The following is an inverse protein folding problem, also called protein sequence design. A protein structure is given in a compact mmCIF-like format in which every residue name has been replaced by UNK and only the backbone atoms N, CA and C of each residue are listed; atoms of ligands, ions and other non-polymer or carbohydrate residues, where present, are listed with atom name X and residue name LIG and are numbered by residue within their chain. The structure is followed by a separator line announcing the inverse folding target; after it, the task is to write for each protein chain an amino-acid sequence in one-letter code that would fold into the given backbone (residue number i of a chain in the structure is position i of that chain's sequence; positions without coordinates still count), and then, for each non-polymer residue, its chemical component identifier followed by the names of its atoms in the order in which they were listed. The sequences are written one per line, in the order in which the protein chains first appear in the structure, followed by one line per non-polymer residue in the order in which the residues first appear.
data_IF_542154160997
#
_entry.id   IF_542154160997
#
_cell.length_a   1.000
_cell.length_b   1.000
_cell.length_c   1.000
_cell.angle_alpha   90.00
_cell.angle_beta   90.00
_cell.angle_gamma   90.00
#
_symmetry.space_group_name_H-M   'P 1'
#
loop_
_entity.id
_entity.type
_entity.pdbx_description
1 polymer ?
#
# COMPACT_ATOMS: atom_id res chain seq x y z
N UNK A 1 -5.65 13.22 23.82
CA UNK A 1 -6.03 13.79 22.77
C UNK A 1 -5.25 14.71 21.76
N UNK A 2 -5.15 15.80 22.57
CA UNK A 2 -4.34 17.14 21.19
C UNK A 2 -2.89 16.63 20.88
N UNK A 3 -1.80 16.14 21.75
CA UNK A 3 -0.77 15.16 21.40
C UNK A 3 -0.90 14.46 19.80
N UNK A 4 -1.93 13.41 20.66
CA UNK A 4 -2.53 12.42 19.17
C UNK A 4 -2.50 13.24 17.89
N UNK A 5 -3.82 14.10 18.33
CA UNK A 5 -3.91 14.98 17.23
C UNK A 5 -2.75 15.72 16.35
N UNK A 6 -1.93 16.72 17.22
CA UNK A 6 -0.88 16.85 16.42
C UNK A 6 -0.09 16.08 15.63
N UNK A 7 0.28 15.10 16.26
CA UNK A 7 1.24 14.11 16.19
C UNK A 7 1.27 13.51 14.86
N UNK A 8 -0.90 13.20 14.61
CA UNK A 8 -1.22 12.95 13.33
C UNK A 8 -1.10 13.36 12.22
N UNK A 9 -1.18 15.09 12.44
CA UNK A 9 -0.95 16.07 11.90
C UNK A 9 0.40 16.29 11.23
N UNK A 10 1.20 16.04 12.12
CA UNK A 10 2.93 15.73 11.34
C UNK A 10 3.09 14.82 10.60
N UNK A 11 2.65 13.38 11.13
CA UNK A 11 2.45 12.48 10.35
C UNK A 11 2.22 12.51 8.64
N UNK A 12 0.94 13.29 8.89
CA UNK A 12 0.18 13.21 7.57
C UNK A 12 0.33 14.53 6.72
N UNK A 13 1.47 15.52 7.33
CA UNK A 13 2.45 16.50 6.14
C UNK A 13 3.78 15.37 5.37
N UNK A 14 4.15 14.87 6.45
CA UNK A 14 5.32 13.76 6.07
C UNK A 14 5.03 13.02 4.98
N UNK A 15 4.13 11.68 5.56
CA UNK A 15 3.71 10.77 4.70
C UNK A 15 2.70 11.21 3.19
N UNK A 16 2.47 12.41 3.14
CA UNK A 16 1.82 13.15 2.39
C UNK A 16 2.77 13.56 1.03
N UNK A 17 4.12 13.35 1.30
CA UNK A 17 4.90 13.99 0.06
C UNK A 17 4.28 12.87 -0.96
N UNK A 18 4.93 13.17 -2.35
CA UNK A 18 5.02 12.54 -3.02
C UNK A 18 6.18 11.60 -3.54
N UNK A 19 7.05 11.00 -2.42
CA UNK A 19 7.48 10.42 -2.45
C UNK A 19 6.64 8.61 -2.19
N UNK A 20 5.72 8.88 -1.26
CA UNK A 20 5.20 8.00 -0.60
C UNK A 20 4.21 6.51 -0.94
N UNK A 21 4.33 7.13 -2.22
CA UNK A 21 3.28 6.31 -3.51
C UNK A 21 1.41 6.35 -2.82
N UNK A 22 1.06 5.98 -4.13
CA UNK A 22 -0.93 5.84 -3.62
C UNK A 22 -1.59 5.36 -3.17
N UNK A 23 -0.52 4.08 -2.19
CA UNK A 23 -1.35 3.16 -1.22
C UNK A 23 -1.65 4.23 0.12
N UNK A 24 -0.01 4.85 0.01
CA UNK A 24 0.04 5.35 1.26
C UNK A 24 -0.86 6.78 1.32
N UNK A 25 -0.66 7.68 0.23
CA UNK A 25 -1.95 8.69 -0.04
C UNK A 25 -3.33 8.56 0.05
N UNK A 26 -3.45 7.18 -0.36
CA UNK A 26 -5.15 6.75 -0.28
C UNK A 26 -5.25 6.26 1.56
N UNK A 27 -4.13 5.90 2.11
CA UNK A 27 -4.23 6.09 3.64
C UNK A 27 -4.47 7.41 4.46
N UNK A 28 -3.80 8.27 3.94
CA UNK A 28 -3.37 9.52 4.19
C UNK A 28 -4.94 9.85 4.63
N UNK A 29 -5.33 10.08 2.96
CA UNK A 29 -6.98 10.82 2.85
C UNK A 29 -8.11 9.73 3.92
N UNK A 30 -7.77 8.89 3.81
CA UNK A 30 -9.10 7.85 5.08
C UNK A 30 -8.89 8.68 6.30
N UNK A 31 -7.31 9.03 6.53
CA UNK A 31 -7.24 9.31 8.10
C UNK A 31 -7.35 10.82 8.02
N UNK A 32 -7.58 11.99 7.61
CA UNK A 32 -8.00 12.99 7.33
C UNK A 32 -9.20 13.01 7.26
N UNK A 33 -10.38 12.26 6.86
CA UNK A 33 -11.65 11.91 6.76
C UNK A 33 -12.02 11.86 8.19
N UNK A 34 -11.49 11.11 9.49
CA UNK A 34 -11.72 10.47 10.83
C UNK A 34 -11.30 11.95 11.27
N UNK A 35 -10.24 12.64 11.03
CA UNK A 35 -9.96 13.83 11.86
C UNK A 35 -10.88 15.09 11.20
N UNK A 36 -11.30 15.06 10.26
CA UNK A 36 -12.51 16.10 9.73
C UNK A 36 -13.55 15.43 10.94
N UNK A 37 -14.08 14.44 11.33
CA UNK A 37 -15.45 14.02 11.99
C UNK A 37 -15.19 14.66 13.29
N UNK A 38 -13.74 14.50 14.07
CA UNK A 38 -13.37 14.71 15.45
C UNK A 38 -13.55 16.01 15.19
N UNK A 39 -13.41 17.26 13.87
CA UNK A 39 -13.03 18.59 14.17
C UNK A 39 -14.93 19.04 14.55
N UNK A 40 -15.59 18.45 13.73
CA UNK A 40 -17.10 18.50 13.32
C UNK A 40 -17.46 18.19 15.13
N UNK A 41 -16.74 17.10 15.60
CA UNK A 41 -17.49 16.59 16.82
C UNK A 41 -16.90 18.29 18.18
N UNK A 42 -15.37 18.47 18.02
CA UNK A 42 -15.22 20.05 18.25
C UNK A 42 -16.22 20.74 18.36
N UNK A 43 -16.56 21.33 17.15
CA UNK A 43 -17.76 22.05 17.23
C UNK A 43 -18.81 21.62 17.77
N UNK A 44 -19.35 20.94 17.75
CA UNK A 44 -20.92 20.64 18.64
C UNK A 44 -20.81 20.72 19.83
N UNK A 45 -19.29 19.96 20.17
CA UNK A 45 -18.76 20.44 21.92
C UNK A 45 -19.04 21.64 22.27
N UNK A 46 -18.24 22.31 21.51
CA UNK A 46 -18.09 24.01 21.78
C UNK A 46 -19.89 24.64 21.76
N UNK A 47 -20.85 24.40 20.65
CA UNK A 47 -21.75 24.57 20.31
C UNK A 47 -22.76 24.15 21.42
N UNK A 48 -22.33 23.23 22.39
CA UNK A 48 -23.42 22.28 23.36
C UNK A 48 -23.03 23.62 24.65
N UNK A 49 -21.74 23.79 24.66
CA UNK A 49 -21.12 24.68 25.89
C UNK A 49 -21.85 25.85 26.15
N UNK A 50 -21.90 26.86 24.58
CA UNK A 50 -22.62 28.27 24.44
C UNK A 50 -23.96 28.23 24.93
N UNK A 51 -24.72 26.79 24.61
CA UNK A 51 -26.05 26.75 24.39
C UNK A 51 -26.81 26.31 25.68
N UNK A 52 -26.27 25.45 26.06
CA UNK A 52 -27.01 24.35 27.19
C UNK A 52 -26.10 24.70 28.76
N UNK A 53 -27.03 24.96 29.43
CA UNK A 53 -26.50 25.51 30.77
C UNK A 53 -26.34 24.49 31.97
N UNK A 54 -26.68 23.20 31.47
CA UNK A 54 -26.22 22.08 32.00
C UNK A 54 -25.06 21.28 31.67
N UNK A 55 -24.68 21.99 30.76
CA UNK A 55 -23.17 21.72 29.91
C UNK A 55 -22.13 21.14 31.16
N UNK A 56 -21.85 20.02 31.44
CA UNK A 56 -20.42 19.62 32.47
C UNK A 56 -19.40 19.28 32.07
N UNK A 57 -18.32 18.90 32.93
CA UNK A 57 -16.70 18.79 32.64
C UNK A 57 -17.47 17.08 32.39
N UNK A 58 -17.98 16.42 33.05
CA UNK A 58 -18.43 15.04 32.87
C UNK A 58 -19.15 14.46 31.67
N UNK A 59 -19.68 15.68 31.12
CA UNK A 59 -20.74 15.31 29.81
C UNK A 59 -19.65 15.44 28.62
N UNK A 60 -18.51 16.54 28.36
CA UNK A 60 -17.63 16.75 28.06
C UNK A 60 -17.15 15.78 27.96
N UNK A 61 -16.21 14.75 29.37
CA UNK A 61 -15.04 13.57 29.34
C UNK A 61 -16.68 12.46 28.16
N UNK A 62 -17.70 12.17 28.46
CA UNK A 62 -18.44 11.19 28.11
C UNK A 62 -18.28 11.25 26.62
N UNK A 63 -18.56 12.35 25.56
CA UNK A 63 -18.72 12.37 24.38
C UNK A 63 -17.26 12.80 23.77
N UNK A 64 -15.92 12.78 24.77
CA UNK A 64 -14.72 13.17 24.12
C UNK A 64 -14.26 11.55 24.04
N UNK A 65 -15.07 10.46 24.90
CA UNK A 65 -13.93 9.29 24.98
C UNK A 65 -13.74 8.31 23.50
N UNK A 66 -15.39 8.25 22.82
CA UNK A 66 -14.76 7.69 21.40
C UNK A 66 -13.66 8.19 20.51
N UNK A 67 -13.73 9.72 20.49
CA UNK A 67 -13.14 10.61 19.68
C UNK A 67 -11.22 10.18 20.17
N UNK A 68 -10.86 10.12 21.42
CA UNK A 68 -10.07 10.19 22.14
C UNK A 68 -9.31 8.73 21.67
N UNK A 69 -10.47 7.71 21.63
CA UNK A 69 -10.02 6.01 21.29
C UNK A 69 -9.64 5.88 19.78
N UNK A 70 -10.66 6.65 19.00
CA UNK A 70 -10.11 6.48 18.00
C UNK A 70 -8.66 7.35 17.17
N UNK A 71 -8.39 8.37 17.86
CA UNK A 71 -7.27 9.41 17.76
C UNK A 71 -6.22 8.57 18.40
N UNK A 72 -6.31 7.87 19.29
CA UNK A 72 -5.41 6.68 19.83
C UNK A 72 -5.19 5.80 18.75
N UNK A 73 -5.94 5.25 18.38
CA UNK A 73 -5.48 4.27 17.47
C UNK A 73 -4.92 4.32 15.76
N UNK A 74 -5.30 5.88 15.89
CA UNK A 74 -4.73 5.93 14.33
C UNK A 74 -3.54 6.55 14.81
N UNK A 75 -2.86 7.35 15.90
CA UNK A 75 -1.71 7.22 16.31
C UNK A 75 -0.67 6.34 16.27
N UNK A 76 -1.13 5.54 17.55
CA UNK A 76 -0.43 4.29 17.28
C UNK A 76 -0.35 3.11 15.69
N UNK A 77 -1.13 3.36 15.06
CA UNK A 77 -0.91 3.07 13.60
C UNK A 77 0.26 3.79 12.79
N UNK A 78 0.22 5.34 12.79
CA UNK A 78 1.23 6.29 12.21
C UNK A 78 2.35 5.88 12.85
N UNK A 79 2.79 6.00 14.55
CA UNK A 79 4.49 5.62 14.54
C UNK A 79 4.35 3.67 14.49
N UNK A 80 3.30 2.91 14.20
CA UNK A 80 3.99 1.42 13.28
C UNK A 80 4.62 2.21 12.19
N UNK A 81 3.99 2.48 11.30
CA UNK A 81 4.60 2.94 10.24
C UNK A 81 5.79 3.65 10.14
N UNK A 82 6.02 4.80 11.07
CA UNK A 82 7.54 5.64 11.01
C UNK A 82 8.01 4.35 11.38
N UNK A 83 7.84 3.98 12.41
CA UNK A 83 8.94 2.70 12.87
C UNK A 83 9.51 1.81 11.91
N UNK A 84 8.73 1.61 10.86
CA UNK A 84 9.00 0.18 10.44
C UNK A 84 9.80 0.85 9.12
N UNK A 85 9.81 2.26 8.72
CA UNK A 85 10.55 2.31 7.80
C UNK A 85 12.06 3.23 8.63
N UNK A 86 12.25 2.93 10.04
CA UNK A 86 13.50 3.05 10.84
C UNK A 86 13.94 1.64 10.72
N UNK A 87 13.16 0.80 10.90
CA UNK A 87 13.69 -0.61 11.34
C UNK A 87 14.71 -1.44 10.08
N UNK A 88 15.23 -0.66 9.09
CA UNK A 88 16.22 -1.90 8.32
C UNK A 88 17.29 -1.44 8.42
N UNK A 89 17.90 -0.88 9.96
CA UNK A 89 18.97 -0.75 9.79
C UNK A 89 19.74 -1.83 10.75
N UNK A 90 19.22 -2.68 11.42
CA UNK A 90 19.69 -3.76 12.33
C UNK A 90 19.47 -5.61 12.16
N UNK A 91 19.99 -5.87 10.67
CA UNK A 91 19.27 -7.00 10.78
C UNK A 91 20.82 -7.77 9.60
N UNK A 92 21.95 -7.86 10.24
CA UNK A 92 22.97 -8.72 9.58
C UNK A 92 22.85 -9.86 8.67
N UNK A 93 22.70 -10.25 7.30
CA UNK A 93 22.63 -10.80 6.76
C UNK A 93 23.16 -9.84 5.36
N UNK A 94 23.93 -9.59 4.36
CA UNK A 94 23.96 -9.53 3.17
C UNK A 94 23.49 -10.60 2.23
N UNK A 95 22.59 -10.56 2.05
CA UNK A 95 22.09 -11.35 0.84
C UNK A 95 23.06 -11.09 -0.51
N UNK A 96 23.94 -12.11 -1.01
CA UNK A 96 24.72 -11.54 -2.35
C UNK A 96 24.43 -11.24 -3.52
N UNK A 97 23.11 -11.29 -3.07
CA UNK A 97 22.07 -10.71 -4.74
C UNK A 97 21.83 -9.24 -4.29
N UNK A 98 22.47 -8.78 -3.57
CA UNK A 98 22.54 -7.66 -3.43
C UNK A 98 23.91 -6.91 -4.01
N UNK A 99 24.79 -7.56 -3.76
CA UNK A 99 26.36 -7.37 -4.68
C UNK A 99 26.35 -7.20 -6.06
N UNK A 100 25.13 -8.35 -6.92
CA UNK A 100 25.39 -8.46 -8.31
C UNK A 100 24.54 -7.50 -8.48
N UNK A 101 23.08 -6.91 -8.12
CA UNK A 101 22.61 -5.77 -8.50
C UNK A 101 23.28 -4.05 -8.09
N UNK A 102 24.14 -4.00 -7.40
CA UNK A 102 24.77 -2.99 -7.47
C UNK A 102 25.99 -3.03 -7.94
N UNK A 103 26.73 -4.33 -8.38
CA UNK A 103 27.81 -4.67 -9.97
C UNK A 103 26.54 -3.84 -10.56
N UNK A 104 25.78 -4.47 -11.45
CA UNK A 104 25.69 -4.64 -12.46
C UNK A 104 24.70 -2.90 -12.85
N UNK A 105 24.66 -1.69 -11.83
CA UNK A 105 24.40 -0.55 -11.52
C UNK A 105 25.56 -0.14 -12.16
N UNK A 106 26.25 -0.29 -10.87
CA UNK A 106 28.07 0.21 -11.77
C UNK A 106 28.52 -0.03 -13.15
N UNK A 107 28.16 -1.23 -13.28
CA UNK A 107 28.49 -1.33 -14.39
C UNK A 107 27.62 -0.70 -15.87
N UNK A 108 26.53 -0.73 -15.54
CA UNK A 108 25.33 0.19 -16.43
C UNK A 108 25.82 1.98 -16.06
N UNK A 109 26.62 2.42 -15.03
CA UNK A 109 27.57 3.66 -15.46
C UNK A 109 26.35 4.21 -14.74
N UNK A 110 25.03 4.08 -14.21
CA UNK A 110 24.41 4.86 -13.56
C UNK A 110 24.96 5.38 -12.20
N UNK A 111 24.75 6.49 -11.89
CA UNK A 111 24.98 7.86 -10.61
C UNK A 111 24.14 7.25 -9.66
N UNK A 112 25.28 6.90 -8.85
CA UNK A 112 24.21 6.36 -7.07
C UNK A 112 23.59 7.67 -6.56
N UNK A 113 22.80 8.07 -6.78
CA UNK A 113 21.69 9.12 -6.27
C UNK A 113 21.25 8.65 -5.20
N UNK A 114 20.90 9.53 -4.32
CA UNK A 114 20.67 9.06 -2.86
C UNK A 114 19.20 8.97 -2.83
N UNK A 115 18.34 8.48 -3.77
CA UNK A 115 17.03 8.87 -4.12
C UNK A 115 16.85 6.98 -3.73
N UNK A 116 17.68 6.45 -4.17
CA UNK A 116 17.40 5.01 -4.33
C UNK A 116 17.56 3.89 -2.59
N UNK A 117 18.65 4.85 -1.85
CA UNK A 117 18.58 4.28 -0.46
C UNK A 117 17.82 4.89 0.54
N UNK A 118 16.81 6.22 -0.15
CA UNK A 118 15.63 6.40 0.38
C UNK A 118 14.29 5.62 0.67
N UNK A 119 14.32 5.27 -0.98
CA UNK A 119 13.07 4.47 -1.61
C UNK A 119 13.52 2.97 -0.77
N UNK A 120 14.59 2.54 -0.13
CA UNK A 120 14.23 1.25 0.85
C UNK A 120 14.09 1.63 1.76
N UNK A 121 14.45 2.92 2.32
CA UNK A 121 14.00 3.32 3.69
C UNK A 121 12.02 3.56 4.20
N UNK A 122 11.94 3.12 2.65
CA UNK A 122 9.83 3.96 2.54
C UNK A 122 9.33 2.85 2.67
N UNK A 123 8.47 2.96 3.96
CA UNK A 123 7.25 1.95 3.57
C UNK A 123 6.16 2.12 2.97
N UNK A 124 6.06 1.34 1.64
CA UNK A 124 5.17 1.53 0.57
C UNK A 124 4.33 0.47 0.35
N UNK A 125 3.01 0.77 -0.39
CA UNK A 125 2.41 -0.13 -1.16
C UNK A 125 2.50 -1.64 0.37
N UNK A 126 2.32 -2.41 -0.57
CA UNK A 126 2.15 -4.23 0.02
C UNK A 126 2.70 -4.31 1.64
N UNK A 127 4.14 -3.45 2.20
CA UNK A 127 4.24 -3.22 3.55
C UNK A 127 3.25 -2.33 4.43
N UNK A 128 2.96 -1.16 4.02
CA UNK A 128 1.55 -0.57 4.86
C UNK A 128 0.47 -1.30 4.99
N UNK A 129 0.13 -2.17 3.75
CA UNK A 129 -0.85 -3.25 3.63
C UNK A 129 -0.75 -4.22 4.87
N UNK A 130 0.12 -4.79 4.53
CA UNK A 130 0.59 -6.07 5.50
C UNK A 130 0.56 -5.62 6.79
N UNK A 131 1.17 -4.38 7.25
CA UNK A 131 1.40 -3.05 8.80
C UNK A 131 -0.26 -3.57 9.22
N UNK A 132 -0.87 -2.90 8.42
CA UNK A 132 -2.79 -2.85 8.76
C UNK A 132 -3.52 -3.77 8.95
N UNK A 133 -2.93 -5.32 8.11
CA UNK A 133 -3.84 -6.57 8.58
C UNK A 133 -3.32 -6.68 9.54
N UNK A 134 -1.95 -6.39 9.86
CA UNK A 134 -1.42 -7.47 10.69
C UNK A 134 -1.80 -6.80 12.46
N UNK A 135 -2.08 -5.50 12.29
CA UNK A 135 -2.42 -5.03 13.36
C UNK A 135 -3.64 -5.09 13.54
N UNK A 136 -4.73 -5.60 12.46
CA UNK A 136 -5.68 -5.93 12.56
C UNK A 136 -6.27 -7.13 13.26
N UNK A 137 -5.59 -8.56 13.06
CA UNK A 137 -5.23 -9.13 13.95
C UNK A 137 -5.07 -9.32 15.19
N UNK A 138 -3.63 -8.54 15.35
CA UNK A 138 -3.76 -8.03 17.15
C UNK A 138 -4.78 -7.70 17.42
N UNK A 139 -5.54 -6.76 17.30
CA UNK A 139 -6.39 -5.94 17.66
C UNK A 139 -7.99 -6.77 17.67
N UNK A 140 -7.95 -7.96 17.23
CA UNK A 140 -9.31 -8.78 17.59
C UNK A 140 -10.36 -8.26 18.42
N UNK A 141 -10.12 -8.14 20.04
CA UNK A 141 -10.86 -8.07 21.16
C UNK A 141 -10.93 -6.90 21.00
N UNK A 142 -11.14 -5.66 19.99
CA UNK A 142 -11.75 -4.24 20.10
C UNK A 142 -12.26 -4.10 18.83
N UNK A 143 -13.94 -3.84 18.71
CA UNK A 143 -14.80 -3.74 17.82
C UNK A 143 -14.53 -2.23 17.26
N UNK A 144 -14.24 -1.56 17.71
CA UNK A 144 -14.02 -0.22 17.52
C UNK A 144 -12.94 0.09 16.67
N UNK A 145 -11.71 -0.02 17.64
CA UNK A 145 -10.41 -0.32 16.63
C UNK A 145 -10.24 -1.01 15.22
N UNK A 146 -11.52 -2.39 15.52
CA UNK A 146 -10.90 -2.77 14.28
C UNK A 146 -12.41 -2.16 13.04
N UNK A 147 -13.09 -1.29 13.47
CA UNK A 147 -14.03 -0.92 12.27
C UNK A 147 -13.13 0.18 11.75
N UNK A 148 -12.14 1.05 12.27
CA UNK A 148 -11.64 2.10 11.62
C UNK A 148 -10.44 1.40 11.30
N UNK A 149 -9.53 0.44 11.35
CA UNK A 149 -8.55 -0.10 10.69
C UNK A 149 -9.44 -0.85 9.57
N UNK A 150 -10.13 -1.42 9.79
CA UNK A 150 -10.79 -1.80 8.49
C UNK A 150 -11.24 -0.84 7.62
N UNK A 151 -11.91 0.08 7.98
CA UNK A 151 -11.89 1.13 6.93
C UNK A 151 -10.72 1.81 6.21
N UNK A 152 -9.45 2.27 7.18
CA UNK A 152 -8.56 2.87 6.39
C UNK A 152 -7.58 1.47 5.52
N UNK A 153 -8.31 0.54 5.89
CA UNK A 153 -7.12 -0.89 4.87
C UNK A 153 -8.12 -1.06 3.69
N UNK A 154 -9.33 -0.58 3.57
CA UNK A 154 -10.04 -0.88 2.33
C UNK A 154 -10.11 0.68 2.19
N UNK A 155 -9.52 1.72 2.42
CA UNK A 155 -9.40 2.85 1.31
C UNK A 155 -7.58 3.08 0.95
N UNK A 156 -7.12 2.19 2.02
CA UNK A 156 -5.43 2.14 1.13
C UNK A 156 -5.45 1.11 0.48
N UNK A 157 -6.09 0.18 0.28
CA UNK A 157 -5.98 -1.18 -1.02
C UNK A 157 -6.91 -0.53 -2.19
N UNK A 158 -7.75 0.44 -2.40
CA UNK A 158 -7.90 0.54 -3.73
C UNK A 158 -7.05 0.70 -5.16
N UNK A 159 -5.98 1.99 -4.91
CA UNK A 159 -4.98 2.56 -5.45
C UNK A 159 -4.20 0.92 -5.95
N UNK A 160 -4.17 -0.25 -4.31
CA UNK A 160 -3.83 -1.68 -4.96
C UNK A 160 -4.12 -2.05 -6.12
N UNK A 161 -5.26 -2.60 -5.30
CA UNK A 161 -6.68 -3.24 -6.31
C UNK A 161 -6.71 -3.03 -7.79
N UNK A 162 -6.72 -1.48 -8.33
CA UNK A 162 -6.90 -1.02 -9.39
C UNK A 162 -5.91 -1.46 -10.34
N UNK A 163 -4.06 -1.53 -9.76
CA UNK A 163 -3.00 -1.94 -10.43
C UNK A 163 -3.24 -3.26 -11.08
N UNK A 164 -4.17 -4.11 -9.90
CA UNK A 164 -3.78 -5.66 -10.13
C UNK A 164 -5.20 -6.07 -10.83
N UNK A 165 -6.34 -4.98 -11.00
CA UNK A 165 -7.51 -5.06 -12.22
C UNK A 165 -6.98 -5.17 -13.68
N UNK A 166 -5.88 -4.39 -13.29
CA UNK A 166 -5.27 -3.23 -14.75
C UNK A 166 -4.70 -4.68 -15.43
N UNK A 167 -3.61 -5.18 -14.51
CA UNK A 167 -2.68 -6.68 -14.26
C UNK A 167 -3.61 -7.77 -15.06
N UNK A 168 -4.52 -8.27 -14.41
CA UNK A 168 -5.26 -9.74 -14.55
C UNK A 168 -5.84 -9.25 -15.98
N UNK A 169 -7.31 -7.89 -16.20
CA UNK A 169 -7.55 -7.94 -17.14
C UNK A 169 -6.87 -7.43 -18.58
N UNK A 170 -6.01 -6.57 -18.33
CA UNK A 170 -5.17 -5.74 -19.44
C UNK A 170 -3.83 -6.37 -19.62
N UNK A 171 -3.59 -6.60 -19.09
CA UNK A 171 -1.80 -7.58 -18.80
C UNK A 171 -0.90 -5.94 -18.47
N UNK A 172 -1.24 -4.71 -18.64
CA UNK A 172 -0.50 -3.71 -18.01
C UNK A 172 -0.67 -3.11 -16.57
N UNK A 173 1.14 -2.88 -16.40
CA UNK A 173 1.12 -2.33 -14.99
C UNK A 173 1.70 -0.34 -15.33
N UNK A 174 0.41 -0.18 -14.45
CA UNK A 174 0.98 1.27 -14.36
C UNK A 174 1.59 1.56 -12.37
N UNK A 175 2.56 1.20 -12.62
CA UNK A 175 2.99 1.52 -11.29
C UNK A 175 4.42 2.35 -11.30
N UNK A 176 4.17 4.12 -11.35
CA UNK A 176 5.09 4.65 -10.86
C UNK A 176 6.03 4.70 -9.74
N UNK A 177 5.44 4.26 -8.56
CA UNK A 177 6.30 3.75 -7.55
C UNK A 177 6.75 3.06 -6.89
N UNK A 178 6.46 1.93 -7.90
CA UNK A 178 7.21 0.86 -7.40
C UNK A 178 6.26 -0.04 -6.47
N UNK A 179 5.14 0.00 -6.62
CA UNK A 179 3.94 -0.98 -4.91
C UNK A 179 3.63 -2.01 -5.12
N UNK A 180 3.47 -2.17 -6.45
CA UNK A 180 2.68 -3.70 -6.80
C UNK A 180 3.37 -4.93 -7.08
N UNK A 181 2.77 -5.92 -6.74
CA UNK A 181 3.68 -7.24 -6.29
C UNK A 181 4.30 -7.79 -7.68
N UNK A 182 4.09 -7.39 -8.82
CA UNK A 182 4.69 -8.18 -10.05
C UNK A 182 5.66 -6.47 -10.79
N UNK A 183 6.47 -6.71 -10.92
CA UNK A 183 7.73 -5.37 -11.36
C UNK A 183 8.11 -5.95 -12.71
N UNK A 184 8.15 -5.65 -13.92
CA UNK A 184 8.11 -5.01 -14.86
C UNK A 184 9.67 -4.73 -15.20
N UNK A 185 10.71 -5.64 -16.16
CA UNK A 185 11.83 -4.86 -16.41
C UNK A 185 11.55 -4.39 -17.88
N UNK A 186 11.24 -3.06 -17.81
CA UNK A 186 11.41 -2.48 -19.58
C UNK A 186 12.59 -2.77 -20.36
N UNK A 187 13.64 -2.97 -19.47
CA UNK A 187 15.05 -3.16 -20.24
C UNK A 187 15.37 -4.32 -21.14
N UNK A 188 14.73 -5.13 -21.14
CA UNK A 188 14.77 -6.25 -22.08
C UNK A 188 14.15 -6.37 -23.34
N UNK A 189 14.84 -5.44 -23.99
CA UNK A 189 13.96 -5.33 -25.49
C UNK A 189 14.47 -6.85 -25.94
N UNK A 190 13.83 -7.25 -27.01
CA UNK A 190 13.57 -8.45 -27.98
C UNK A 190 14.63 -8.58 -28.52
N UNK A 191 15.41 -7.08 -29.41
CA UNK A 191 16.71 -7.39 -30.15
C UNK A 191 17.62 -8.16 -29.59
N UNK A 192 18.08 -8.48 -28.06
CA UNK A 192 19.59 -9.47 -27.89
C UNK A 192 19.03 -10.51 -27.98
N UNK A 193 18.19 -11.25 -28.11
CA UNK A 193 18.27 -13.11 -28.19
C UNK A 193 18.08 -13.47 -29.43
N UNK A 194 18.51 -13.92 -29.94
CA UNK A 194 17.89 -14.66 -31.60
C UNK A 194 18.44 -15.82 -31.26
N UNK A 195 17.82 -16.58 -29.68
CA UNK A 195 17.77 -18.14 -29.25
C UNK A 195 17.41 -18.43 -28.30
N UNK A 196 17.04 -18.01 -27.39
CA UNK A 196 16.56 -18.24 -26.38
C UNK A 196 15.07 -17.78 -26.34
N UNK A 197 14.06 -18.63 -27.02
CA UNK A 197 12.74 -18.35 -27.09
C UNK A 197 11.80 -18.74 -26.20
N UNK A 198 12.47 -19.50 -25.12
CA UNK A 198 11.51 -20.21 -23.93
C UNK A 198 11.95 -20.01 -22.84
N UNK A 199 10.91 -19.71 -22.05
CA UNK A 199 10.01 -19.25 -20.70
C UNK A 199 10.98 -18.08 -20.27
N UNK A 200 12.82 -18.44 -20.15
CA UNK A 200 13.70 -17.10 -19.28
C UNK A 200 13.64 -15.76 -19.94
N UNK A 201 12.69 -15.92 -20.41
CA UNK A 201 12.84 -14.30 -21.26
C UNK A 201 11.33 -13.55 -20.48
N UNK A 202 10.32 -14.66 -20.74
CA UNK A 202 9.49 -13.84 -19.32
C UNK A 202 9.06 -13.89 -17.79
N UNK A 203 10.47 -14.76 -17.66
CA UNK A 203 10.60 -14.98 -16.08
C UNK A 203 11.76 -13.70 -15.60
N UNK A 204 12.86 -13.49 -16.50
CA UNK A 204 13.49 -12.12 -16.05
C UNK A 204 12.44 -10.81 -16.73
N UNK A 205 11.60 -10.99 -17.28
CA UNK A 205 10.75 -9.71 -17.18
C UNK A 205 9.95 -9.21 -16.52
N UNK A 206 9.37 -10.55 -15.94
CA UNK A 206 8.29 -10.19 -14.62
C UNK A 206 8.71 -11.19 -13.68
N UNK A 207 8.91 -9.86 -12.54
CA UNK A 207 9.61 -10.78 -11.05
C UNK A 207 8.11 -10.40 -10.25
N UNK A 208 8.46 -11.48 -9.17
CA UNK A 208 7.80 -10.91 -7.80
C UNK A 208 8.67 -9.82 -7.16
N UNK A 209 7.87 -9.14 -6.38
CA UNK A 209 8.31 -8.37 -5.09
C UNK A 209 8.20 -9.26 -3.90
N UNK A 210 9.16 -8.87 -2.91
CA UNK A 210 9.02 -9.39 -1.56
C UNK A 210 7.85 -9.21 -0.86
N UNK A 211 7.40 -7.95 -1.27
CA UNK A 211 6.62 -7.16 -0.49
C UNK A 211 5.20 -7.11 -0.86
N UNK A 212 4.51 -8.49 -0.94
CA UNK A 212 3.40 -9.33 -1.05
C UNK A 212 2.54 -8.90 0.64
N UNK A 213 1.65 -8.62 0.05
CA UNK A 213 -0.04 -8.49 0.92
C UNK A 213 -0.21 -9.71 1.88
N UNK A 214 -0.39 -10.03 2.72
CA UNK A 214 -0.14 -11.37 3.18
C UNK A 214 -1.47 -11.98 2.74
N UNK A 215 -2.88 -11.39 2.36
CA UNK A 215 -3.79 -11.75 1.62
C UNK A 215 -3.71 -12.67 0.53
N UNK A 216 -2.54 -11.79 -0.25
CA UNK A 216 -2.36 -12.14 -2.09
C UNK A 216 -1.23 -13.30 -1.65
N UNK A 217 -0.20 -12.94 -1.05
CA UNK A 217 0.36 -14.45 -0.44
C UNK A 217 0.24 -15.84 -1.42
N UNK A 218 -0.71 -16.46 -1.05
CA UNK A 218 -1.13 -17.87 -1.38
C UNK A 218 -1.57 -17.83 -2.86
N UNK A 219 -2.12 -16.44 -3.68
CA UNK A 219 -2.30 -16.60 -5.09
C UNK A 219 -1.68 -15.98 -5.69
N UNK A 220 -0.28 -14.94 -5.17
CA UNK A 220 0.81 -14.98 -5.90
C UNK A 220 1.37 -15.07 -7.18
N UNK A 221 1.71 -16.60 -7.52
CA UNK A 221 2.10 -17.25 -8.51
C UNK A 221 1.52 -17.55 -9.52
N UNK A 222 -0.31 -17.32 -9.38
CA UNK A 222 -1.91 -17.46 -10.35
C UNK A 222 -1.98 -15.95 -10.79
N UNK A 223 -1.54 -15.16 -9.90
CA UNK A 223 -1.69 -13.27 -10.14
C UNK A 223 -0.13 -13.23 -11.18
N UNK A 224 0.79 -14.03 -10.90
CA UNK A 224 1.80 -13.20 -11.78
C UNK A 224 1.75 -14.40 -13.03
N UNK A 225 0.83 -15.39 -13.43
CA UNK A 225 0.95 -16.17 -14.18
C UNK A 225 -0.49 -15.98 -15.16
N UNK A 226 -1.19 -15.68 -14.78
CA UNK A 226 -2.61 -14.76 -15.32
C UNK A 226 -2.48 -13.68 -16.33
N UNK A 227 -1.53 -12.27 -15.40
CA UNK A 227 -0.53 -11.47 -16.68
C UNK A 227 0.28 -12.13 -17.47
N UNK A 228 1.32 -13.03 -17.53
CA UNK A 228 2.12 -13.05 -18.35
C UNK A 228 1.61 -14.08 -19.31
N UNK A 229 0.79 -14.81 -18.99
CA UNK A 229 -0.19 -15.65 -20.16
C UNK A 229 -0.66 -14.34 -21.26
N UNK A 230 -1.48 -13.64 -20.72
CA UNK A 230 -2.21 -12.16 -21.52
C UNK A 230 -1.30 -11.55 -22.15
N UNK A 231 0.02 -11.59 -22.09
CA UNK A 231 0.95 -10.30 -22.09
C UNK A 231 1.89 -11.45 -23.53
N UNK A 232 1.89 -13.04 -23.39
CA UNK A 232 2.07 -13.82 -24.27
C UNK A 232 1.28 -13.96 -25.43
N UNK A 233 -0.10 -13.70 -25.21
CA UNK A 233 -0.85 -13.52 -26.44
C UNK A 233 -1.38 -12.55 -27.15
N UNK A 234 -0.87 -11.51 -26.46
CA UNK A 234 -0.82 -9.96 -26.72
C UNK A 234 0.09 -10.02 -27.65
N UNK A 235 1.22 -10.36 -27.52
CA UNK A 235 2.34 -10.51 -28.37
C UNK A 235 2.67 -11.38 -29.54
N UNK A 236 1.92 -12.61 -29.46
CA UNK A 236 1.62 -13.36 -30.63
C UNK A 236 0.27 -12.94 -31.42
N UNK A 237 -0.82 -12.57 -30.99
CA UNK A 237 -2.05 -11.95 -31.34
C UNK A 237 -2.68 -11.12 -31.69
N UNK A 238 -1.96 -9.81 -31.72
CA UNK A 238 -2.51 -8.07 -32.20
C UNK A 238 -4.04 -8.19 -31.91
N UNK A 239 -4.79 -8.86 -31.35
CA UNK A 239 -6.04 -8.92 -30.88
C UNK A 239 -6.39 -8.17 -29.64
N UNK A 240 -7.20 -6.86 -29.76
CA UNK A 240 -7.57 -6.10 -28.38
C UNK A 240 -8.64 -6.59 -27.64
N UNK A 241 -8.35 -6.86 -26.61
CA UNK A 241 -8.76 -8.10 -25.25
C UNK A 241 -10.14 -7.91 -25.18
N UNK A 242 -10.97 -7.35 -26.01
CA UNK A 242 -12.62 -7.16 -25.31
C UNK A 242 -13.27 -8.21 -25.17
N UNK A 243 -12.94 -9.49 -26.32
CA UNK A 243 -13.35 -10.60 -26.07
C UNK A 243 -13.20 -11.33 -25.38
N UNK A 244 -11.90 -11.35 -24.74
CA UNK A 244 -11.72 -12.49 -23.96
C UNK A 244 -11.91 -12.42 -22.43
N UNK A 245 -12.71 -11.66 -21.98
CA UNK A 245 -13.52 -10.79 -20.70
C UNK A 245 -14.24 -12.00 -20.26
N UNK A 246 -15.05 -12.45 -20.70
CA UNK A 246 -16.52 -13.46 -19.93
C UNK A 246 -15.89 -14.54 -19.53
N UNK A 247 -14.36 -14.80 -19.47
CA UNK A 247 -13.92 -16.04 -18.32
C UNK A 247 -14.03 -15.40 -17.26
N UNK A 248 -12.89 -14.35 -16.74
CA UNK A 248 -12.34 -14.20 -15.56
C UNK A 248 -13.78 -13.17 -14.76
N UNK A 249 -14.55 -12.87 -15.14
CA UNK A 249 -15.76 -12.56 -14.22
C UNK A 249 -16.21 -12.88 -13.32
N UNK A 250 -15.71 -13.98 -13.21
CA UNK A 250 -15.92 -15.24 -11.80
C UNK A 250 -14.56 -14.61 -10.51
N UNK A 251 -13.63 -14.37 -10.85
CA UNK A 251 -13.05 -13.73 -9.79
C UNK A 251 -12.74 -12.78 -9.42
N UNK A 252 -13.60 -11.64 -10.15
CA UNK A 252 -13.66 -9.97 -9.62
C UNK A 252 -15.40 -10.46 -7.85
N UNK A 253 -15.75 -11.40 -7.77
CA UNK A 253 -16.44 -11.87 -6.98
C UNK A 253 -15.78 -12.05 -5.34
N UNK A 254 -14.15 -12.47 -5.79
CA UNK A 254 -13.36 -12.90 -4.51
C UNK A 254 -12.61 -11.18 -3.45
N UNK A 255 -12.95 -10.19 -4.35
CA UNK A 255 -11.50 -9.41 -3.62
C UNK A 255 -13.18 -8.26 -3.15
N UNK A 256 -14.36 -8.66 -2.73
CA UNK A 256 -15.54 -7.61 -2.70
C UNK A 256 -15.74 -8.13 -1.03
N UNK A 257 -14.21 -8.78 -0.05
CA UNK A 257 -14.34 -8.57 0.92
C UNK A 257 -13.45 -7.76 1.37
#
# INVERSE_FOLDING_TARGET
MATHYISIEAFLEVQGQRDYGPVCHALCAGIRKHLQDYLVLVVQLETQLLTNPNFTLNVLNLHTLSAAHMLKQIYTLGRAISNQSSDMEDGTEKDIDDFDDILESLRAGRDLSSGDILNRRSCKGGKVLRLLTTRLDTISGDPAARAILTALLKDASRPYVAILNDWLHHGTIQDPHGEFLVREQKSIKREKLAQDYTDEYWDRRYTLRDDIPPQLEPFKNKILLAGKYLNVVHECGGIDTNEAMEIFRNLSMICAL
#
